data_IF_366037260024
#
_entry.id   IF_366037260024
#
_cell.length_a   1.000
_cell.length_b   1.000
_cell.length_c   1.000
_cell.angle_alpha   90.00
_cell.angle_beta   90.00
_cell.angle_gamma   90.00
#
_symmetry.space_group_name_H-M   'P 1'
#
loop_
_entity.id
_entity.type
_entity.pdbx_description
1 polymer ?
#
# COMPACT_ATOMS: atom_id res chain seq x y z
N UNK A 1 11.40 -4.34 -5.72
CA UNK A 1 9.69 -3.75 -5.36
C UNK A 1 10.06 -3.68 -3.80
N UNK A 2 9.95 -5.12 -3.16
CA UNK A 2 10.33 -5.61 -1.15
C UNK A 2 11.08 -4.72 -0.86
N UNK A 3 12.25 -4.67 -1.40
CA UNK A 3 13.94 -4.32 -1.29
C UNK A 3 14.24 -2.77 -1.66
N UNK A 4 13.64 -2.13 -2.01
CA UNK A 4 13.05 -0.87 -2.44
C UNK A 4 12.81 0.13 -1.10
N UNK A 5 13.41 1.12 -1.57
CA UNK A 5 12.74 2.46 -0.67
C UNK A 5 11.45 2.49 -1.39
N UNK A 6 10.26 2.60 -0.60
CA UNK A 6 8.66 2.29 -0.70
C UNK A 6 7.59 2.83 -0.03
N UNK A 7 6.19 3.38 -0.59
CA UNK A 7 5.40 3.62 0.12
C UNK A 7 4.48 2.71 -0.04
N UNK A 8 3.80 1.74 1.13
CA UNK A 8 2.90 0.72 0.82
C UNK A 8 1.70 1.10 1.55
N UNK A 9 0.25 0.69 1.28
CA UNK A 9 -0.66 0.94 1.32
C UNK A 9 -1.42 -0.75 1.80
N UNK A 10 -1.64 -0.87 2.64
CA UNK A 10 -2.70 -1.93 3.71
C UNK A 10 -3.82 -1.80 4.04
N UNK A 11 -4.80 -2.95 3.00
CA UNK A 11 -6.25 -2.70 3.02
C UNK A 11 -6.18 -4.08 3.90
N UNK A 12 -7.24 -3.97 4.63
CA UNK A 12 -8.26 -5.34 5.16
C UNK A 12 -9.69 -5.02 5.04
N UNK A 13 -10.00 -5.73 3.77
CA UNK A 13 -11.54 -5.54 3.49
C UNK A 13 -12.74 -5.16 3.92
N UNK A 14 -12.54 -6.67 5.16
CA UNK A 14 -13.73 -6.90 5.78
C UNK A 14 -13.35 -6.22 7.56
N UNK A 15 -12.78 -5.73 7.61
CA UNK A 15 -12.18 -5.01 9.06
C UNK A 15 -12.04 -5.93 10.20
N UNK A 16 -11.56 -7.18 9.82
CA UNK A 16 -11.38 -8.45 10.58
C UNK A 16 -10.17 -8.86 11.22
N UNK A 17 -9.09 -8.41 11.47
CA UNK A 17 -8.22 -8.42 11.75
C UNK A 17 -7.01 -8.75 10.42
N UNK A 18 -6.20 -7.80 10.15
CA UNK A 18 -5.42 -7.99 8.81
C UNK A 18 -4.65 -9.21 9.10
N UNK A 19 -4.33 -10.26 8.00
CA UNK A 19 -3.83 -11.47 8.09
C UNK A 19 -2.51 -11.40 6.83
N UNK A 20 -1.26 -11.37 6.76
CA UNK A 20 -0.44 -11.62 5.62
C UNK A 20 -0.66 -12.44 4.31
N UNK A 21 -1.38 -12.00 3.66
CA UNK A 21 -1.96 -13.18 2.52
C UNK A 21 -3.29 -13.57 2.83
N UNK A 22 -3.88 -12.85 3.67
CA UNK A 22 -5.22 -13.29 3.78
C UNK A 22 -6.18 -12.90 2.63
N UNK A 23 -7.11 -13.32 2.10
CA UNK A 23 -7.79 -13.59 1.30
C UNK A 23 -8.63 -12.64 0.34
N UNK A 24 -9.00 -11.08 1.73
CA UNK A 24 -9.32 -9.86 1.58
C UNK A 24 -8.43 -8.72 2.25
N UNK A 25 -7.31 -9.20 2.45
CA UNK A 25 -6.22 -8.55 2.98
C UNK A 25 -5.18 -8.25 1.84
N UNK A 26 -4.88 -7.29 1.77
CA UNK A 26 -3.80 -6.36 0.42
C UNK A 26 -2.85 -5.84 0.91
N UNK A 27 -1.90 -5.65 0.02
CA UNK A 27 -0.22 -5.01 0.56
C UNK A 27 0.19 -4.72 -1.12
N UNK A 28 -0.09 -3.12 -1.09
CA UNK A 28 0.25 -2.68 -2.77
C UNK A 28 1.41 -2.15 -2.07
N UNK A 29 2.33 -2.25 -3.03
CA UNK A 29 3.42 -1.29 -2.51
C UNK A 29 3.73 -0.24 -4.40
N UNK A 30 4.34 1.05 -3.81
CA UNK A 30 5.07 1.82 -4.46
C UNK A 30 6.39 1.96 -4.42
N UNK A 31 7.02 2.10 -5.45
CA UNK A 31 8.46 2.00 -5.30
C UNK A 31 8.90 3.01 -6.55
N UNK A 32 10.37 3.93 -6.67
CA UNK A 32 11.17 4.28 -7.58
C UNK A 32 11.56 3.36 -8.72
N UNK A 33 11.17 3.42 -9.90
CA UNK A 33 11.74 2.18 -10.87
C UNK A 33 13.33 3.18 -11.56
N UNK A 34 14.06 1.41 -11.50
CA UNK A 34 15.42 2.00 -12.11
C UNK A 34 14.99 2.99 -13.29
N UNK A 35 15.81 4.03 -13.55
CA UNK A 35 15.58 4.70 -14.91
C UNK A 35 14.96 5.79 -14.63
N UNK A 36 14.11 5.99 -13.77
CA UNK A 36 12.94 7.22 -13.32
C UNK A 36 11.83 6.44 -13.34
N UNK A 37 10.56 7.79 -12.81
CA UNK A 37 9.38 7.27 -12.57
C UNK A 37 8.67 6.55 -11.23
N UNK A 38 7.82 5.85 -11.30
CA UNK A 38 7.24 5.20 -9.98
C UNK A 38 6.72 3.79 -10.62
N UNK A 39 6.37 2.59 -9.95
CA UNK A 39 6.17 1.42 -10.02
C UNK A 39 5.02 1.14 -8.88
N UNK A 40 4.35 0.29 -9.58
CA UNK A 40 3.28 0.11 -8.19
C UNK A 40 2.89 -1.93 -8.85
N UNK A 41 2.76 -2.31 -7.75
CA UNK A 41 2.21 -3.67 -7.71
C UNK A 41 1.54 -4.06 -5.90
N UNK A 42 0.55 -4.86 -6.51
CA UNK A 42 0.20 -5.89 -5.35
C UNK A 42 0.64 -7.10 -4.94
N UNK A 43 0.58 -7.34 -3.61
CA UNK A 43 1.81 -8.51 -3.50
C UNK A 43 1.15 -9.84 -3.06
N UNK A 44 -0.35 -9.76 -2.42
CA UNK A 44 -0.57 -10.88 -1.74
C UNK A 44 -1.34 -11.36 -2.75
N UNK A 45 -2.24 -10.95 -4.07
CA UNK A 45 -3.34 -11.38 -4.66
C UNK A 45 -2.51 -10.81 -6.34
N UNK A 46 -1.47 -10.79 -6.71
CA UNK A 46 -0.86 -10.25 -7.44
C UNK A 46 -2.10 -11.08 -9.16
N UNK A 47 -2.29 -11.59 -9.01
CA UNK A 47 -3.31 -12.35 -10.24
C UNK A 47 -4.91 -11.54 -10.16
N UNK A 48 -5.10 -11.63 -8.72
CA UNK A 48 -6.90 -11.30 -8.90
C UNK A 48 -6.89 -9.48 -8.39
N UNK A 49 -5.66 -9.04 -8.86
CA UNK A 49 -5.50 -7.65 -8.26
C UNK A 49 -4.76 -7.30 -10.12
N UNK A 50 -4.58 -8.01 -11.01
CA UNK A 50 -3.62 -7.77 -12.50
C UNK A 50 -4.58 -6.24 -12.75
N UNK A 51 -3.48 -5.32 -12.89
CA UNK A 51 -4.62 -3.79 -13.48
C UNK A 51 -5.46 -3.48 -12.69
N UNK A 52 -5.92 -4.02 -11.62
CA UNK A 52 -6.80 -2.68 -10.75
C UNK A 52 -5.61 -1.70 -9.67
N UNK A 53 -4.68 -1.68 -9.95
CA UNK A 53 -3.79 -0.60 -8.82
C UNK A 53 -2.92 0.07 -10.11
N UNK A 54 -3.13 1.35 -10.13
CA UNK A 54 -2.05 1.92 -11.13
C UNK A 54 -1.53 3.13 -10.77
N UNK A 55 -0.34 3.81 -11.16
CA UNK A 55 0.05 5.11 -10.60
C UNK A 55 -0.75 5.29 -11.90
N UNK A 56 -1.46 7.06 -11.54
CA UNK A 56 -2.25 8.04 -12.38
C UNK A 56 -1.42 9.50 -12.37
N UNK A 57 -0.27 9.59 -11.65
CA UNK A 57 0.32 10.38 -11.61
C UNK A 57 1.55 10.04 -10.31
N UNK A 58 2.81 10.72 -10.90
CA UNK A 58 4.16 10.66 -10.05
C UNK A 58 5.08 11.65 -10.46
N UNK A 59 5.69 11.82 -9.18
CA UNK A 59 7.19 12.74 -9.27
C UNK A 59 8.25 12.09 -8.56
N UNK A 60 9.60 11.91 -9.50
CA UNK A 60 10.50 11.33 -8.83
C UNK A 60 11.73 12.17 -9.27
N UNK A 61 12.13 12.76 -8.04
CA UNK A 61 13.72 13.67 -7.62
C UNK A 61 14.63 13.39 -7.16
N UNK A 62 15.71 14.08 -6.93
CA UNK A 62 16.55 13.66 -6.13
C UNK A 62 16.28 14.06 -4.68
N UNK A 63 15.05 14.70 -4.08
CA UNK A 63 14.87 14.65 -2.70
C UNK A 63 14.16 14.05 -2.26
N UNK A 64 13.22 12.90 -3.59
CA UNK A 64 12.20 11.67 -2.89
C UNK A 64 11.83 12.07 -3.89
N UNK A 65 10.31 11.36 -3.90
CA UNK A 65 9.12 10.65 -4.82
C UNK A 65 7.72 11.14 -4.25
N UNK A 66 6.73 11.55 -5.16
CA UNK A 66 5.35 10.92 -4.81
C UNK A 66 4.53 10.70 -5.69
N UNK A 67 3.27 9.73 -5.67
CA UNK A 67 2.78 9.10 -6.53
C UNK A 67 0.92 9.49 -6.33
N UNK A 68 0.29 9.40 -6.88
CA UNK A 68 -1.34 9.16 -6.90
C UNK A 68 -1.74 7.76 -7.63
N UNK A 69 -1.87 7.22 -6.70
CA UNK A 69 -2.61 5.59 -6.85
C UNK A 69 -3.82 5.73 -6.86
N UNK A 70 -4.44 4.79 -7.80
CA UNK A 70 -5.78 4.67 -8.15
C UNK A 70 -6.03 2.94 -7.83
N UNK A 71 -6.96 2.55 -7.39
CA UNK A 71 -7.52 1.32 -7.18
C UNK A 71 -8.90 1.21 -7.32
N UNK A 72 -9.08 0.17 -8.06
CA UNK A 72 -10.23 -0.33 -8.21
C UNK A 72 -10.92 -0.91 -6.89
N UNK A 73 -12.51 -0.40 -6.37
CA UNK A 73 -13.12 -0.93 -5.45
C UNK A 73 -13.25 -1.97 -5.53
N UNK A 74 -14.22 -2.57 -6.01
CA UNK A 74 -14.99 -4.05 -6.39
C UNK A 74 -13.28 -5.02 -6.34
N UNK A 75 -12.32 -4.66 -6.51
CA UNK A 75 -11.28 -6.00 -6.93
C UNK A 75 -10.36 -5.97 -5.64
N UNK A 76 -10.52 -4.42 -5.06
CA UNK A 76 -9.87 -4.54 -3.16
C UNK A 76 -11.17 -4.61 -1.80
N UNK A 77 -12.07 -5.17 -2.52
CA UNK A 77 -12.94 -5.17 -1.36
C UNK A 77 -13.44 -3.54 -0.82
N UNK A 78 -13.01 -2.41 -1.45
CA UNK A 78 -13.34 -1.04 -0.86
C UNK A 78 -15.12 -0.68 -1.14
N UNK A 79 -15.41 -1.28 -0.30
CA UNK A 79 -17.01 -1.04 -0.15
C UNK A 79 -17.30 0.20 0.58
N UNK A 80 -18.79 0.45 0.91
CA UNK A 80 -19.70 1.63 1.46
C UNK A 80 -18.99 0.81 3.13
N UNK A 81 -18.65 1.62 3.71
CA UNK A 81 -18.80 1.32 5.21
C UNK A 81 -17.09 1.36 5.83
N UNK A 82 -16.59 0.55 6.68
CA UNK A 82 -15.03 1.02 7.57
C UNK A 82 -14.68 -0.44 6.41
N UNK A 83 -13.51 0.11 6.50
CA UNK A 83 -12.31 -1.08 5.87
C UNK A 83 -10.80 -0.75 6.94
N UNK A 84 -10.60 -1.68 7.15
CA UNK A 84 -9.15 -1.78 8.14
C UNK A 84 -7.88 -1.22 6.68
N UNK A 85 -7.54 -0.08 6.95
CA UNK A 85 -6.48 0.39 6.56
C UNK A 85 -5.09 1.11 7.01
N UNK A 86 -3.46 1.18 6.02
CA UNK A 86 -2.90 1.64 6.52
C UNK A 86 -1.85 2.07 5.80
N UNK A 87 -1.25 3.56 5.79
CA UNK A 87 0.02 3.57 5.29
C UNK A 87 1.33 3.78 5.39
N UNK A 88 1.98 3.12 4.92
CA UNK A 88 3.79 2.53 4.99
C UNK A 88 4.54 3.68 4.48
N UNK A 89 5.73 4.05 4.73
CA UNK A 89 6.76 4.58 4.10
C UNK A 89 8.26 3.69 5.18
N UNK A 90 8.79 3.22 3.79
CA UNK A 90 9.42 2.34 3.89
C UNK A 90 11.06 3.06 3.74
N UNK A 91 12.32 3.01 4.45
CA UNK A 91 13.37 3.75 3.62
C UNK A 91 14.45 2.63 4.07
N UNK A 92 15.14 2.38 2.74
CA UNK A 92 16.48 1.27 3.27
C UNK A 92 17.56 1.95 3.01
N UNK A 93 18.24 1.95 3.61
CA UNK A 93 19.91 2.72 3.25
C UNK A 93 20.69 1.22 3.46
N UNK A 94 20.76 0.85 2.52
CA UNK A 94 22.33 -0.06 1.77
C UNK A 94 23.48 0.32 2.43
N UNK A 95 23.96 1.63 2.81
CA UNK A 95 25.40 1.56 2.74
C UNK A 95 25.48 1.80 4.31
N UNK A 96 24.46 2.28 5.06
CA UNK A 96 23.97 1.91 6.64
C UNK A 96 23.99 0.24 6.79
N UNK A 97 22.97 -0.66 5.82
CA UNK A 97 22.41 -1.61 6.32
C UNK A 97 21.57 -1.38 7.57
N UNK A 98 20.34 -0.23 7.43
CA UNK A 98 19.13 -0.05 7.79
C UNK A 98 18.10 -0.04 7.31
N UNK A 99 16.91 -0.23 7.67
CA UNK A 99 15.74 -0.69 7.20
C UNK A 99 14.87 -0.23 8.10
N UNK A 100 13.94 1.37 7.79
CA UNK A 100 13.33 1.93 8.79
C UNK A 100 11.91 1.82 7.58
N UNK A 101 11.05 1.51 8.61
CA UNK A 101 9.42 1.44 8.56
C UNK A 101 8.59 2.35 9.38
N UNK A 102 7.79 3.51 8.55
CA UNK A 102 6.86 3.84 9.59
C UNK A 102 5.45 3.75 8.92
N UNK A 103 4.68 3.18 9.91
CA UNK A 103 3.17 2.89 9.35
C UNK A 103 2.32 4.34 10.26
N UNK A 104 1.76 4.58 9.36
CA UNK A 104 0.26 5.40 10.16
C UNK A 104 -0.28 4.98 11.26
N UNK A 105 -0.59 3.81 11.38
CA UNK A 105 -1.53 2.71 12.28
C UNK A 105 -1.35 1.23 12.15
N UNK A 106 -0.58 0.91 13.05
CA UNK A 106 -0.51 -0.63 13.09
C UNK A 106 -0.16 -1.15 14.83
N UNK A 107 -1.46 -1.75 15.20
CA UNK A 107 -1.20 -2.41 16.44
C UNK A 107 -0.50 -3.60 16.52
N UNK A 108 -0.03 -3.93 17.69
CA UNK A 108 1.12 -5.25 17.68
C UNK A 108 0.29 -6.48 19.21
N UNK A 109 0.15 -7.14 19.23
CA UNK A 109 0.57 -8.62 18.59
C UNK A 109 -0.83 -8.88 17.83
N UNK A 110 -1.78 -8.17 17.58
CA UNK A 110 -2.91 -8.44 16.31
C UNK A 110 -2.68 -7.41 15.69
N UNK A 111 -2.34 -7.61 14.19
CA UNK A 111 -2.28 -6.72 13.01
C UNK A 111 -3.73 -6.04 12.48
N UNK A 112 -3.97 -5.20 13.64
CA UNK A 112 -4.78 -3.95 13.87
C UNK A 112 -4.45 -2.99 12.71
N UNK A 113 -5.03 -3.22 11.70
CA UNK A 113 -4.59 -1.32 10.75
C UNK A 113 -5.80 -0.64 11.45
N UNK A 114 -5.73 0.76 10.69
CA UNK A 114 -6.72 1.93 11.49
C UNK A 114 -7.82 1.59 10.56
N UNK A 115 -8.97 2.35 10.87
CA UNK A 115 -10.59 2.40 10.21
C UNK A 115 -10.48 3.54 9.24
N UNK A 116 -10.78 3.23 8.12
CA UNK A 116 -11.17 4.03 7.01
C UNK A 116 -12.66 4.08 6.62
N UNK A 117 -12.90 5.37 6.99
CA UNK A 117 -14.80 5.33 6.84
C UNK A 117 -14.72 5.83 5.29
N UNK A 118 -15.01 5.22 4.51
CA UNK A 118 -15.79 4.90 2.67
C UNK A 118 -17.02 5.63 3.28
N UNK A 119 -16.88 7.00 2.14
CA UNK A 119 -18.81 7.49 1.94
C UNK A 119 -18.94 7.06 0.85
N UNK A 120 -20.23 7.71 -0.11
CA UNK A 120 -20.59 8.17 -1.48
C UNK A 120 -19.42 9.11 -1.75
N UNK A 121 -19.24 9.26 -2.75
CA UNK A 121 -18.87 10.32 -3.67
C UNK A 121 -20.21 11.17 -3.79
N UNK A 122 -20.32 12.67 -3.24
CA UNK A 122 -21.42 13.34 -3.40
C UNK A 122 -21.68 13.65 -5.47
#
# INVERSE_FOLDING_TARGET
MYEDDSLEVYIDSNNNEFAWGGADDYQVILSPAPGGGMRVREFFHAERSAGACRIVDSSVTTRGYSAVLALERSVFGIGKGRVGFSLAARNIDRVRNSDAKFNWFFLEPATYLGELQVKNGT
#
